data_IF_867331318307
#
_entry.id   IF_867331318307
#
_cell.length_a   1.000
_cell.length_b   1.000
_cell.length_c   1.000
_cell.angle_alpha   90.00
_cell.angle_beta   90.00
_cell.angle_gamma   90.00
#
_symmetry.space_group_name_H-M   'P 1'
#
loop_
_entity.id
_entity.type
_entity.pdbx_description
1 polymer ?
#
# COMPACT_ATOMS: atom_id res chain seq x y z
N UNK A 1 7.41 13.65 -24.28
CA UNK A 1 7.46 12.16 -24.04
C UNK A 1 7.30 12.03 -22.27
N UNK A 2 6.67 11.48 -22.43
CA UNK A 2 6.19 10.61 -20.92
C UNK A 2 6.59 9.72 -20.29
N UNK A 3 7.37 9.32 -19.14
CA UNK A 3 8.16 8.72 -18.13
C UNK A 3 6.59 7.89 -17.91
N UNK A 4 7.26 6.69 -17.70
CA UNK A 4 6.42 5.60 -17.25
C UNK A 4 6.96 4.69 -16.04
N UNK A 5 6.50 4.36 -15.17
CA UNK A 5 7.03 3.22 -13.91
C UNK A 5 5.80 2.15 -13.50
N UNK A 6 6.76 1.87 -12.97
CA UNK A 6 5.76 0.60 -12.59
C UNK A 6 5.54 1.28 -10.85
N UNK A 7 4.36 0.78 -10.34
CA UNK A 7 3.71 1.22 -9.03
C UNK A 7 3.35 -0.22 -8.71
N UNK A 8 4.02 -0.87 -7.84
CA UNK A 8 3.30 -2.09 -6.93
C UNK A 8 2.94 -1.50 -5.55
N UNK A 9 1.34 -1.59 -5.67
CA UNK A 9 0.71 -1.19 -4.13
C UNK A 9 -0.37 -1.97 -3.58
N UNK A 10 -0.07 -1.94 -2.55
CA UNK A 10 -0.75 -2.86 -1.78
C UNK A 10 -1.91 -2.26 -0.58
N UNK A 11 -3.30 -2.84 -1.04
CA UNK A 11 -3.95 -2.01 -0.46
C UNK A 11 -4.18 -2.39 1.36
N UNK A 12 -3.14 -3.02 2.10
CA UNK A 12 -3.01 -3.53 2.91
C UNK A 12 -2.00 -2.53 3.63
N UNK A 13 -1.07 -1.53 2.74
CA UNK A 13 0.54 -1.30 3.15
C UNK A 13 -0.34 0.05 3.75
N UNK A 14 0.16 0.91 5.01
CA UNK A 14 0.09 1.73 5.24
C UNK A 14 0.85 3.07 4.31
N UNK A 15 1.72 2.64 3.92
CA UNK A 15 3.24 3.00 3.21
C UNK A 15 2.00 3.53 1.68
N UNK A 16 1.88 2.41 1.21
CA UNK A 16 1.38 2.51 -0.09
C UNK A 16 0.46 3.92 0.38
N UNK A 17 -0.93 3.78 1.28
CA UNK A 17 -1.65 4.77 1.65
C UNK A 17 -1.14 6.16 1.27
N UNK A 18 -0.24 6.35 2.55
CA UNK A 18 0.71 7.46 2.50
C UNK A 18 1.25 8.55 1.43
N UNK A 19 1.62 8.15 0.43
CA UNK A 19 2.46 8.38 -0.90
C UNK A 19 1.32 8.42 -1.77
N UNK A 20 0.06 8.23 -1.56
CA UNK A 20 -0.90 8.28 -3.08
C UNK A 20 -1.28 9.19 -3.59
N UNK A 21 -1.51 10.56 -2.51
CA UNK A 21 -1.55 11.66 -2.97
C UNK A 21 -0.10 12.24 -3.77
N UNK A 22 0.61 12.20 -3.43
CA UNK A 22 2.17 12.50 -3.95
C UNK A 22 2.35 11.68 -4.88
N UNK A 23 1.80 10.38 -5.38
CA UNK A 23 1.85 9.80 -6.57
C UNK A 23 0.65 10.23 -7.67
N UNK A 24 -0.24 10.89 -7.26
CA UNK A 24 -1.47 11.47 -7.93
C UNK A 24 -0.89 12.83 -8.33
N UNK A 25 -0.06 13.63 -7.33
CA UNK A 25 0.53 14.83 -7.88
C UNK A 25 1.16 15.03 -8.62
N UNK A 26 2.11 14.01 -8.99
CA UNK A 26 3.04 13.45 -9.71
C UNK A 26 2.93 13.60 -11.10
N UNK A 27 2.06 12.67 -11.43
CA UNK A 27 1.36 12.83 -12.83
C UNK A 27 0.12 13.81 -13.07
N UNK A 28 -0.33 15.02 -12.61
CA UNK A 28 -0.80 15.87 -12.68
C UNK A 28 0.10 17.11 -13.10
N UNK A 29 1.22 16.58 -12.00
CA UNK A 29 2.64 18.37 -12.40
C UNK A 29 3.78 17.97 -13.33
N UNK A 30 3.64 16.64 -13.95
CA UNK A 30 4.68 16.39 -14.83
C UNK A 30 4.25 15.04 -15.50
N UNK A 31 4.81 14.92 -16.80
CA UNK A 31 5.05 13.86 -17.82
C UNK A 31 5.51 12.71 -17.70
N UNK A 32 4.60 11.96 -16.14
CA UNK A 32 5.05 10.62 -15.63
C UNK A 32 3.64 10.08 -15.60
N UNK A 33 3.50 8.69 -15.69
CA UNK A 33 2.57 8.12 -15.86
C UNK A 33 2.56 6.30 -14.95
N UNK A 34 1.79 6.20 -13.79
CA UNK A 34 2.38 4.86 -13.35
C UNK A 34 0.76 3.74 -14.05
N UNK A 35 1.85 2.93 -13.89
CA UNK A 35 0.81 1.80 -14.22
C UNK A 35 1.16 0.77 -12.63
N UNK A 36 -0.18 1.03 -12.74
CA UNK A 36 -0.54 0.61 -11.09
C UNK A 36 -0.62 -1.04 -11.23
N UNK A 37 0.14 -1.73 -10.44
CA UNK A 37 0.08 -3.44 -10.47
C UNK A 37 -0.02 -3.59 -8.58
N UNK A 38 -1.39 -3.55 -8.62
CA UNK A 38 -1.81 -4.21 -7.59
C UNK A 38 -1.59 -5.56 -6.36
N UNK A 39 -0.47 -5.84 -5.54
CA UNK A 39 -0.47 -6.84 -5.11
C UNK A 39 -0.67 -7.33 -3.80
N UNK A 40 -0.15 -8.83 -3.07
CA UNK A 40 -1.07 -9.27 -1.94
C UNK A 40 -0.04 -8.48 -0.94
N UNK A 41 -0.42 -8.35 -0.13
CA UNK A 41 0.13 -7.70 1.03
C UNK A 41 0.87 -8.71 1.39
N UNK A 42 2.19 -8.22 2.38
CA UNK A 42 3.02 -9.42 2.59
C UNK A 42 2.73 -10.65 3.82
N UNK A 43 1.60 -9.51 4.32
CA UNK A 43 1.19 -11.61 5.74
C UNK A 43 0.24 -12.37 4.58
N UNK A 44 -0.20 -12.03 3.40
CA UNK A 44 -0.52 -13.40 2.17
C UNK A 44 0.63 -13.83 2.04
N UNK A 45 1.66 -12.98 1.33
CA UNK A 45 2.53 -13.70 0.40
C UNK A 45 3.65 -14.75 1.19
N UNK A 46 3.91 -13.90 2.81
CA UNK A 46 4.64 -14.59 3.71
C UNK A 46 4.08 -14.99 4.93
N UNK A 47 3.16 -15.81 5.28
CA UNK A 47 2.15 -15.56 6.06
C UNK A 47 2.88 -15.66 7.83
N UNK A 48 4.09 -16.58 7.78
CA UNK A 48 5.07 -16.47 8.74
C UNK A 48 5.70 -14.76 9.11
N UNK A 49 5.94 -13.97 7.88
CA UNK A 49 6.66 -13.17 8.14
C UNK A 49 6.77 -12.48 9.25
N UNK A 50 5.37 -11.96 9.87
CA UNK A 50 4.67 -11.12 10.94
C UNK A 50 5.64 -12.21 12.25
N UNK A 51 5.61 -13.34 12.54
CA UNK A 51 5.89 -13.97 13.27
C UNK A 51 7.46 -14.18 13.57
N UNK A 52 8.16 -13.69 12.62
CA UNK A 52 9.91 -13.89 12.75
C UNK A 52 10.43 -12.88 12.90
N UNK A 53 9.64 -11.33 12.54
CA UNK A 53 10.22 -10.30 12.82
C UNK A 53 10.39 -10.23 14.17
N UNK A 54 11.27 -9.46 14.64
CA UNK A 54 11.70 -8.28 15.67
C UNK A 54 10.38 -7.53 16.04
N UNK A 55 9.60 -7.74 17.16
CA UNK A 55 8.79 -6.99 17.80
C UNK A 55 8.88 -5.87 17.98
N UNK A 56 9.93 -5.28 18.35
CA UNK A 56 10.55 -4.05 18.24
C UNK A 56 10.47 -3.26 17.17
N UNK A 57 10.50 -4.01 15.84
CA UNK A 57 10.59 -3.47 14.15
C UNK A 57 8.83 -3.34 14.12
N UNK A 58 8.25 -3.95 14.67
CA UNK A 58 7.03 -3.73 14.58
C UNK A 58 6.51 -2.45 15.13
N UNK A 59 6.69 -2.65 16.71
CA UNK A 59 6.72 -1.06 17.55
C UNK A 59 7.12 0.30 16.98
N UNK A 60 8.08 0.11 15.84
CA UNK A 60 9.13 1.14 15.20
C UNK A 60 7.84 1.84 14.07
N UNK A 61 7.71 0.64 13.49
CA UNK A 61 6.94 0.93 11.96
C UNK A 61 5.70 1.49 12.56
N UNK A 62 5.28 1.05 13.40
CA UNK A 62 3.92 1.83 13.73
C UNK A 62 4.10 3.34 14.39
N UNK A 63 5.05 4.00 14.99
CA UNK A 63 5.39 4.85 14.96
C UNK A 63 5.55 5.84 14.03
N UNK A 64 6.45 5.47 13.21
CA UNK A 64 6.61 6.04 12.08
C UNK A 64 5.45 6.44 11.17
N UNK A 65 4.96 5.54 10.90
CA UNK A 65 3.53 5.47 9.92
C UNK A 65 2.60 6.76 10.70
N UNK A 66 2.41 6.56 12.00
CA UNK A 66 1.88 7.68 12.28
C UNK A 66 2.89 9.05 12.68
N UNK A 67 3.86 9.15 12.65
CA UNK A 67 4.30 10.38 12.49
C UNK A 67 4.27 10.73 10.97
N UNK A 68 4.81 10.07 10.19
CA UNK A 68 4.79 10.33 8.42
C UNK A 68 3.22 10.81 8.00
N UNK A 69 2.33 10.47 8.38
CA UNK A 69 0.87 10.72 8.72
C UNK A 69 0.28 11.94 9.17
N UNK A 70 0.86 12.28 10.59
CA UNK A 70 0.76 13.49 11.11
C UNK A 70 1.80 14.78 10.18
N UNK A 71 2.98 14.50 9.81
CA UNK A 71 3.66 15.30 8.83
C UNK A 71 2.76 15.74 7.42
N UNK A 72 2.54 14.55 6.74
CA UNK A 72 1.67 15.11 5.55
C UNK A 72 0.09 15.15 5.47
N UNK A 73 -0.24 15.37 7.04
CA UNK A 73 -1.41 16.07 7.32
C UNK A 73 -2.66 14.71 7.14
N UNK A 74 -2.62 13.29 6.65
CA UNK A 74 -2.91 12.37 6.58
C UNK A 74 -3.96 11.90 7.88
N UNK A 75 -5.14 11.54 7.70
CA UNK A 75 -6.06 11.27 8.93
C UNK A 75 -5.12 9.22 8.76
N UNK A 76 -5.28 8.41 9.97
CA UNK A 76 -4.87 7.58 9.39
C UNK A 76 -5.61 6.76 10.76
N UNK A 77 -6.09 5.77 10.39
CA UNK A 77 -6.92 4.63 11.57
C UNK A 77 -6.03 3.04 10.96
N UNK A 78 -6.12 2.82 12.36
CA UNK A 78 -5.65 1.35 12.21
C UNK A 78 -7.01 0.13 12.24
N UNK A 79 -6.90 -1.03 11.44
CA UNK A 79 -7.95 -1.51 10.86
C UNK A 79 -8.06 -2.69 12.39
N UNK A 80 -9.18 -2.80 12.60
CA UNK A 80 -9.61 -3.78 13.58
C UNK A 80 -10.79 -4.88 12.70
N UNK A 81 -10.32 -6.29 13.01
CA UNK A 81 -8.93 -6.83 13.68
C UNK A 81 -8.11 -6.29 13.18
N UNK A 82 -6.34 -6.51 13.11
CA UNK A 82 -5.41 -6.33 12.47
C UNK A 82 -4.40 -8.08 12.85
N UNK A 83 -4.21 -8.56 11.28
CA UNK A 83 -4.39 -7.83 10.46
C UNK A 83 -5.42 -8.85 9.82
N UNK A 84 -6.53 -8.02 9.19
CA UNK A 84 -7.50 -7.67 8.58
C UNK A 84 -7.89 -9.29 7.37
N UNK A 85 -8.95 -9.58 7.04
CA UNK A 85 -8.96 -10.21 5.95
C UNK A 85 -8.46 -9.71 4.61
N UNK A 86 -7.31 -9.48 4.53
CA UNK A 86 -6.20 -8.91 3.48
C UNK A 86 -6.24 -9.68 2.27
N UNK A 87 -6.71 -11.78 2.55
CA UNK A 87 -6.66 -12.17 0.77
C UNK A 87 -7.96 -11.54 0.11
N UNK A 88 -9.01 -11.48 0.47
CA UNK A 88 -10.30 -11.36 -0.04
C UNK A 88 -10.33 -10.27 -0.74
N UNK A 89 -9.82 -9.31 -0.26
CA UNK A 89 -9.52 -7.43 -0.26
C UNK A 89 -8.37 -7.42 -1.98
N UNK A 90 -7.51 -8.20 -1.51
CA UNK A 90 -6.32 -8.65 -2.47
C UNK A 90 -7.27 -9.17 -3.95
N UNK A 91 -7.95 -10.12 -3.75
CA UNK A 91 -8.59 -11.23 -5.11
C UNK A 91 -9.56 -10.38 -5.57
N UNK A 92 -10.93 -9.47 -4.41
CA UNK A 92 -11.38 -8.33 -5.46
C UNK A 92 -10.57 -7.56 -6.42
N UNK A 93 -9.69 -6.82 -5.73
CA UNK A 93 -8.74 -5.51 -6.72
C UNK A 93 -8.32 -6.81 -7.67
N UNK A 94 -7.36 -8.30 -7.76
CA UNK A 94 -7.32 -8.86 -8.97
C UNK A 94 -8.09 -9.04 -9.81
N UNK A 95 -9.54 -9.78 -9.55
CA UNK A 95 -10.78 -9.64 -10.63
C UNK A 95 -10.69 -8.89 -10.94
N UNK A 96 -11.18 -7.26 -10.81
CA UNK A 96 -11.33 -5.66 -11.38
C UNK A 96 -10.25 -5.59 -12.09
N UNK A 97 -8.94 -5.65 -12.07
CA UNK A 97 -7.79 -5.67 -12.65
C UNK A 97 -7.60 -6.28 -13.86
N UNK A 98 -8.14 -7.87 -13.86
CA UNK A 98 -8.08 -9.06 -14.68
C UNK A 98 -9.10 -8.23 -15.92
N UNK A 99 -10.60 -7.89 -15.30
CA UNK A 99 -11.57 -7.52 -16.27
C UNK A 99 -11.22 -6.31 -17.02
N UNK A 100 -10.55 -5.27 -16.77
CA UNK A 100 -10.09 -3.95 -16.86
C UNK A 100 -9.38 -4.43 -18.18
N UNK A 101 -8.06 -5.41 -18.14
CA UNK A 101 -6.99 -6.15 -19.20
C UNK A 101 -8.23 -6.71 -20.30
N UNK A 102 -9.40 -7.28 -20.44
CA UNK A 102 -10.34 -7.92 -21.36
C UNK A 102 -10.95 -7.08 -22.01
#
# INVERSE_FOLDING_TARGET
MTLTYDLYWSFRSPYSYLVTRRLVALERDYAVRANVRPVYPLAVRTPEFFDRVDPLWVGYLQLDIRREAEFLGLPIRWPRPDPVRVARASQGCRAKSSGALR
#
